data_IF_796546552961
#
_entry.id   IF_796546552961
#
_cell.length_a   1.000
_cell.length_b   1.000
_cell.length_c   1.000
_cell.angle_alpha   90.00
_cell.angle_beta   90.00
_cell.angle_gamma   90.00
#
_symmetry.space_group_name_H-M   'P 1'
#
loop_
_entity.id
_entity.type
_entity.pdbx_description
1 polymer ?
#
# COMPACT_ATOMS: atom_id res chain seq x y z
N UNK A 1 12.20 -11.09 69.28
CA UNK A 1 11.35 -11.78 68.73
C UNK A 1 10.18 -11.22 68.31
N UNK A 2 10.21 -11.16 66.71
CA UNK A 2 8.87 -10.97 65.38
C UNK A 2 7.77 -9.55 66.08
N UNK A 3 7.65 -8.58 65.39
CA UNK A 3 7.45 -7.91 63.87
C UNK A 3 6.55 -6.55 64.58
N UNK A 4 6.94 -5.34 63.32
CA UNK A 4 6.48 -5.49 62.56
C UNK A 4 6.87 -3.93 62.27
N UNK A 5 7.63 -3.34 60.73
CA UNK A 5 8.04 -2.35 60.36
C UNK A 5 7.11 -1.58 59.56
N UNK A 6 5.83 -1.22 60.07
CA UNK A 6 4.74 -0.42 58.79
C UNK A 6 5.62 0.58 58.21
N UNK A 7 5.88 -0.58 56.63
CA UNK A 7 6.10 0.58 55.20
C UNK A 7 5.12 0.87 54.70
N UNK A 8 4.90 1.95 55.36
CA UNK A 8 3.52 3.08 54.63
C UNK A 8 4.44 2.85 53.00
N UNK A 9 3.86 2.09 52.20
CA UNK A 9 4.19 2.23 50.75
C UNK A 9 3.18 2.91 49.98
N UNK A 10 2.68 4.21 50.14
CA UNK A 10 1.92 4.72 48.81
C UNK A 10 2.10 4.37 47.96
N UNK A 11 0.76 3.71 47.40
CA UNK A 11 0.82 3.34 45.72
C UNK A 11 0.77 4.21 45.26
N UNK A 12 2.49 4.85 44.57
CA UNK A 12 2.21 5.41 43.26
C UNK A 12 1.34 4.66 41.73
N UNK A 13 -0.17 5.58 42.29
CA UNK A 13 -0.51 5.48 40.80
C UNK A 13 -0.22 5.54 39.64
N UNK A 14 0.93 4.79 39.07
CA UNK A 14 1.59 4.84 37.55
C UNK A 14 -0.03 4.87 36.72
N UNK A 15 -0.15 6.16 36.56
CA UNK A 15 -1.05 6.55 35.91
C UNK A 15 -0.95 6.36 34.78
N UNK A 16 -1.28 4.77 34.25
CA UNK A 16 -1.18 3.92 32.93
C UNK A 16 -1.50 5.08 31.37
N UNK A 17 -0.78 5.90 31.20
CA UNK A 17 -1.11 6.52 30.25
C UNK A 17 -1.83 5.38 29.30
N UNK A 18 -2.95 5.25 28.94
CA UNK A 18 -3.58 4.38 27.90
C UNK A 18 -3.11 5.03 27.03
N UNK A 19 -2.37 5.22 26.56
CA UNK A 19 -2.08 5.35 24.62
C UNK A 19 -3.36 4.81 24.47
N UNK A 20 -4.45 5.20 24.06
CA UNK A 20 -5.10 4.02 23.01
C UNK A 20 -4.32 3.80 21.98
N UNK A 21 -3.74 2.76 21.51
CA UNK A 21 -2.76 2.29 20.32
C UNK A 21 -4.15 2.47 19.99
N UNK A 22 -4.28 2.88 18.80
CA UNK A 22 -5.01 2.78 17.68
C UNK A 22 -4.41 1.41 17.28
N UNK A 23 -5.61 0.26 17.25
CA UNK A 23 -5.44 -1.16 16.58
C UNK A 23 -5.13 -1.01 15.03
N UNK A 24 -5.36 0.08 14.84
CA UNK A 24 -4.70 0.25 13.10
C UNK A 24 -3.52 0.49 12.62
N UNK A 25 -2.41 0.49 13.94
CA UNK A 25 -0.75 0.97 13.52
C UNK A 25 -0.49 -0.63 14.06
N UNK A 26 -0.97 -1.70 14.36
CA UNK A 26 -0.64 -2.70 14.02
C UNK A 26 -0.96 -3.33 12.81
N UNK A 27 0.41 -3.62 11.83
CA UNK A 27 0.37 -4.41 10.87
C UNK A 27 -0.49 -5.55 11.62
N UNK A 28 -1.59 -6.04 10.72
CA UNK A 28 -2.38 -7.08 10.52
C UNK A 28 -1.45 -7.80 9.69
N UNK A 29 -0.91 -9.09 10.68
CA UNK A 29 -0.32 -9.90 8.95
C UNK A 29 -0.80 -10.55 8.77
N UNK A 30 -1.46 -10.41 7.27
CA UNK A 30 -2.42 -11.07 6.60
C UNK A 30 -1.36 -12.14 5.87
N UNK A 31 -1.43 -13.27 6.06
CA UNK A 31 -0.63 -13.95 5.18
C UNK A 31 -0.58 -14.05 3.73
N UNK A 32 0.33 -13.75 3.28
CA UNK A 32 0.61 -14.06 1.68
C UNK A 32 0.55 -15.25 1.21
N UNK A 33 -0.44 -16.02 0.82
CA UNK A 33 -0.32 -17.41 -0.36
C UNK A 33 0.47 -17.32 -1.28
N UNK A 34 0.29 -16.27 -2.18
CA UNK A 34 0.78 -16.42 -3.56
C UNK A 34 1.46 -14.36 -3.69
N UNK A 35 2.42 -14.57 -3.91
CA UNK A 35 3.29 -13.55 -4.20
C UNK A 35 4.18 -13.39 -5.35
N UNK A 36 3.86 -12.57 -6.52
CA UNK A 36 4.94 -12.20 -7.43
C UNK A 36 5.68 -11.20 -7.58
N UNK A 37 6.88 -10.76 -7.81
CA UNK A 37 7.58 -9.39 -8.55
C UNK A 37 7.53 -9.37 -10.00
N UNK A 38 7.15 -8.49 -10.74
CA UNK A 38 7.80 -8.61 -11.94
C UNK A 38 8.60 -7.10 -12.24
N UNK A 39 9.75 -7.38 -13.21
CA UNK A 39 10.59 -6.22 -13.17
C UNK A 39 10.20 -5.11 -14.02
N UNK A 40 10.00 -4.00 -13.93
CA UNK A 40 9.61 -2.95 -14.74
C UNK A 40 10.40 -2.37 -15.87
N UNK A 41 11.48 -2.79 -15.29
CA UNK A 41 13.01 -2.02 -15.82
C UNK A 41 13.91 -3.39 -16.37
N UNK A 42 14.99 -3.12 -16.99
CA UNK A 42 16.06 -3.81 -16.75
C UNK A 42 16.92 -4.59 -15.96
N UNK A 43 16.78 -3.21 -15.13
CA UNK A 43 17.66 -3.08 -13.75
C UNK A 43 16.71 -3.66 -12.42
N UNK A 44 15.70 -3.89 -12.99
CA UNK A 44 14.42 -4.43 -11.79
C UNK A 44 14.55 -3.04 -10.79
N UNK A 45 14.74 -1.99 -10.93
CA UNK A 45 14.93 -1.15 -10.01
C UNK A 45 13.33 -0.78 -10.00
N UNK A 46 12.66 -1.13 -10.82
CA UNK A 46 11.46 -0.62 -10.72
C UNK A 46 10.73 -1.86 -10.72
N UNK A 47 9.63 -2.18 -9.79
CA UNK A 47 8.29 -3.07 -10.14
C UNK A 47 7.21 -3.34 -10.08
N UNK A 48 6.63 -4.70 -10.31
CA UNK A 48 5.35 -4.83 -10.27
C UNK A 48 5.14 -5.45 -9.03
N UNK A 49 4.44 -5.74 -7.88
CA UNK A 49 4.50 -6.53 -6.96
C UNK A 49 2.94 -7.06 -7.07
N UNK A 50 2.90 -8.41 -7.44
CA UNK A 50 1.29 -9.19 -7.65
C UNK A 50 0.89 -10.04 -5.91
N UNK A 51 0.23 -9.92 -5.63
CA UNK A 51 -0.42 -11.70 -4.33
C UNK A 51 -1.36 -11.47 -4.30
N UNK A 52 -1.50 -12.52 -3.49
CA UNK A 52 -2.96 -12.43 -2.86
C UNK A 52 -2.94 -13.36 -1.53
N UNK A 53 -3.61 -12.77 -0.39
CA UNK A 53 -3.70 -12.34 0.95
C UNK A 53 -4.97 -13.36 1.44
N UNK A 54 -4.44 -14.41 2.38
CA UNK A 54 -5.21 -14.86 2.91
C UNK A 54 -5.93 -14.47 4.24
N UNK A 55 -7.15 -13.85 4.37
CA UNK A 55 -7.37 -13.89 5.83
C UNK A 55 -9.29 -14.54 5.24
N UNK A 56 -10.23 -14.23 6.84
CA UNK A 56 -11.24 -14.00 6.39
C UNK A 56 -12.07 -13.75 5.62
N UNK A 57 -11.25 -12.40 4.91
CA UNK A 57 -11.29 -11.79 3.72
C UNK A 57 -10.24 -12.11 2.71
N UNK A 58 -10.19 -13.17 1.86
CA UNK A 58 -9.40 -13.11 0.65
C UNK A 58 -8.84 -11.86 0.12
N UNK A 59 -8.11 -11.24 -0.31
CA UNK A 59 -7.82 -9.89 -1.15
C UNK A 59 -6.35 -10.05 -2.13
N UNK A 60 -6.74 -10.05 -3.19
CA UNK A 60 -5.75 -9.74 -4.42
C UNK A 60 -5.09 -7.97 -3.78
N UNK A 61 -3.92 -7.49 -3.98
CA UNK A 61 -2.52 -6.83 -3.84
C UNK A 61 -2.20 -6.52 -5.08
N UNK A 62 -2.22 -5.60 -5.52
CA UNK A 62 -1.77 -4.90 -6.86
C UNK A 62 -0.36 -3.70 -6.23
N UNK A 63 0.88 -3.74 -6.60
CA UNK A 63 0.97 -2.79 -6.20
C UNK A 63 2.45 -2.97 -7.11
N UNK A 64 2.99 -0.75 -8.13
CA UNK A 64 3.73 -0.29 -8.09
C UNK A 64 5.16 0.07 -7.38
N UNK A 65 6.09 -0.51 -7.46
CA UNK A 65 7.65 -0.49 -6.40
C UNK A 65 8.53 0.09 -6.65
N UNK A 66 9.63 1.09 -6.32
CA UNK A 66 11.26 0.47 -6.11
C UNK A 66 11.91 0.22 -4.99
N UNK A 67 12.99 -0.14 -5.44
CA UNK A 67 13.84 -0.22 -4.53
C UNK A 67 14.27 0.72 -3.75
N UNK A 68 13.69 2.22 -3.29
CA UNK A 68 13.89 3.19 -2.96
C UNK A 68 12.48 3.06 -1.50
N UNK A 69 11.60 2.29 -1.60
CA UNK A 69 10.67 2.00 -0.66
C UNK A 69 9.44 2.59 -1.05
N UNK A 70 9.62 3.63 -2.58
CA UNK A 70 8.53 4.48 -3.42
C UNK A 70 7.29 3.04 -3.30
N UNK A 71 5.42 3.40 -3.23
CA UNK A 71 5.23 2.41 -3.43
C UNK A 71 3.35 3.08 -3.82
N UNK A 72 3.15 2.58 -4.87
CA UNK A 72 1.71 3.07 -5.50
C UNK A 72 0.68 1.44 -5.23
N UNK A 73 -0.14 1.74 -4.31
CA UNK A 73 -0.72 0.36 -4.07
C UNK A 73 -2.28 0.75 -5.07
N UNK A 74 -2.34 -0.40 -5.74
CA UNK A 74 -3.19 0.15 -6.88
C UNK A 74 -4.62 -1.21 -6.29
N UNK A 75 -5.83 0.13 -5.79
CA UNK A 75 -6.87 -0.16 -5.21
C UNK A 75 -7.76 -1.34 -6.31
N UNK A 76 -9.01 -2.15 -6.30
CA UNK A 76 -9.69 -2.39 -7.43
C UNK A 76 -10.43 -1.37 -8.30
N UNK A 77 -10.85 -0.17 -7.85
CA UNK A 77 -11.22 1.01 -8.73
C UNK A 77 -10.23 1.07 -10.12
N UNK A 78 -9.04 1.53 -9.33
CA UNK A 78 -7.37 2.23 -10.15
C UNK A 78 -7.48 0.64 -10.90
N UNK A 79 -7.08 -0.47 -10.56
CA UNK A 79 -6.52 -1.16 -11.46
C UNK A 79 -7.76 -1.53 -12.43
N UNK A 80 -9.39 -1.59 -12.41
CA UNK A 80 -10.41 -1.47 -13.31
C UNK A 80 -9.97 -0.17 -14.20
N UNK A 81 -9.79 0.72 -14.17
CA UNK A 81 -9.54 2.21 -14.78
C UNK A 81 -8.12 1.77 -15.86
N UNK A 82 -7.58 1.81 -15.19
CA UNK A 82 -5.72 1.47 -15.70
C UNK A 82 -6.24 0.22 -16.74
N UNK A 83 -6.88 -0.98 -17.06
CA UNK A 83 -6.82 -2.06 -17.56
C UNK A 83 -8.02 -1.69 -18.64
N UNK A 84 -9.23 -0.70 -18.74
CA UNK A 84 -9.52 0.05 -19.88
C UNK A 84 -8.87 0.51 -20.40
N UNK A 85 -7.70 1.28 -20.22
CA UNK A 85 -6.79 1.90 -20.95
C UNK A 85 -5.99 1.45 -20.98
N UNK A 86 -5.55 0.16 -21.25
CA UNK A 86 -4.63 -0.44 -22.00
C UNK A 86 -4.28 -0.59 -23.03
N UNK A 87 -5.34 -0.04 -24.07
CA UNK A 87 -4.88 0.46 -25.49
C UNK A 87 -4.34 1.79 -25.87
N UNK A 88 -4.70 2.42 -24.85
CA UNK A 88 -4.28 3.92 -25.34
C UNK A 88 -2.74 4.35 -24.69
N UNK A 89 -2.74 3.23 -23.18
CA UNK A 89 -1.30 3.58 -22.93
C UNK A 89 -0.12 2.18 -24.04
N UNK A 90 -0.75 1.18 -24.28
CA UNK A 90 0.23 0.84 -24.73
C UNK A 90 0.50 1.57 -26.68
N UNK A 91 -0.35 2.32 -27.01
CA UNK A 91 -0.15 3.33 -27.95
C UNK A 91 0.62 4.27 -27.62
N UNK A 92 0.76 4.68 -26.53
CA UNK A 92 1.59 5.95 -26.08
C UNK A 92 3.10 4.93 -26.09
N UNK A 93 3.02 4.09 -25.35
CA UNK A 93 4.42 3.38 -25.07
C UNK A 93 4.99 2.83 -26.81
N UNK A 94 4.53 2.77 -27.45
CA UNK A 94 4.54 1.90 -29.05
C UNK A 94 5.40 3.09 -29.81
N UNK A 95 4.79 4.62 -29.46
CA UNK A 95 4.67 5.39 -30.48
C UNK A 95 6.41 6.23 -30.77
N UNK A 96 6.47 5.99 -31.31
CA UNK A 96 7.99 6.14 -31.89
C UNK A 96 8.62 7.61 -31.94
N UNK A 97 7.61 8.37 -32.01
CA UNK A 97 7.88 9.25 -31.67
C UNK A 97 8.96 10.31 -30.39
N UNK A 98 10.38 10.78 -30.62
CA UNK A 98 10.51 11.21 -29.38
C UNK A 98 10.13 12.29 -28.57
N UNK A 99 8.58 12.39 -28.46
CA UNK A 99 7.84 13.19 -28.03
C UNK A 99 8.41 13.46 -26.47
N UNK A 100 9.32 13.94 -25.96
CA UNK A 100 8.29 14.97 -24.86
C UNK A 100 6.63 14.69 -24.49
N UNK A 101 6.71 14.19 -23.81
CA UNK A 101 5.06 13.75 -23.24
C UNK A 101 5.09 14.66 -22.23
N UNK A 102 4.65 15.81 -22.49
CA UNK A 102 4.46 16.73 -21.63
C UNK A 102 3.77 16.55 -20.45
N UNK A 103 3.94 16.70 -19.09
CA UNK A 103 3.28 16.29 -18.37
C UNK A 103 1.22 16.80 -18.32
N UNK A 104 1.14 17.26 -19.52
CA UNK A 104 -0.04 17.81 -20.04
C UNK A 104 -0.50 17.00 -21.53
N UNK A 105 0.38 16.03 -21.49
CA UNK A 105 0.02 14.72 -22.83
C UNK A 105 -0.45 13.69 -21.69
N UNK A 106 -0.19 14.12 -20.14
CA UNK A 106 -0.76 12.83 -19.41
C UNK A 106 -2.02 12.97 -18.49
N UNK A 107 -2.63 14.46 -19.28
CA UNK A 107 -3.66 15.20 -18.29
C UNK A 107 -4.81 13.96 -18.77
N UNK A 108 -4.62 13.36 -17.50
CA UNK A 108 -5.81 12.42 -17.24
C UNK A 108 -6.53 12.02 -18.95
N UNK A 109 -6.56 10.32 -18.88
CA UNK A 109 -7.57 9.67 -18.71
C UNK A 109 -8.93 10.30 -18.18
N UNK A 110 -9.54 11.13 -18.80
CA UNK A 110 -11.03 11.74 -18.29
C UNK A 110 -11.60 10.32 -18.02
N UNK A 111 -11.12 9.92 -16.75
CA UNK A 111 -12.62 9.05 -15.73
C UNK A 111 -13.85 9.87 -15.90
N UNK A 112 -14.63 10.04 -16.64
CA UNK A 112 -15.49 10.43 -17.03
C UNK A 112 -16.60 10.58 -15.76
N UNK A 113 -16.70 11.02 -14.86
CA UNK A 113 -17.71 10.93 -13.87
C UNK A 113 -19.32 11.07 -14.50
N UNK A 114 -20.19 10.13 -14.81
CA UNK A 114 -21.14 9.95 -15.14
C UNK A 114 -21.74 10.11 -13.78
N UNK A 115 -21.95 11.06 -13.35
CA UNK A 115 -23.34 11.05 -12.11
C UNK A 115 -24.75 10.19 -12.52
N UNK A 116 -24.94 9.13 -12.08
CA UNK A 116 -26.65 9.16 -11.59
C UNK A 116 -26.74 9.53 -10.13
#
# INVERSE_FOLDING_TARGET
MYEDIMNYNVPIQDETCEKQHNDFDKPRYTPRILGRRFALTSTAYKFLDVGINAGPMSSVDILIGDNRGNRIILLYATWVTFIEKRADIQRIVQSSAPSSLTFRDLELVKIRDANI
#
